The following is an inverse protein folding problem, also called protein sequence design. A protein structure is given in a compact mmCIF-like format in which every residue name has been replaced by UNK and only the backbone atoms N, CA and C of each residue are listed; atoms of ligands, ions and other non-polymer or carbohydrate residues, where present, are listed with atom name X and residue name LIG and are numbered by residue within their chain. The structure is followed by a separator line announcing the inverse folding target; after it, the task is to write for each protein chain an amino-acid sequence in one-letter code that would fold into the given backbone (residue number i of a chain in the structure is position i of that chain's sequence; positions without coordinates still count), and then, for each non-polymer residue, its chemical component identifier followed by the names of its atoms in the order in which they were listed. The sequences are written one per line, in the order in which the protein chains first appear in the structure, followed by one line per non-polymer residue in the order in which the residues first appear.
data_IF_587042033684
#
_entry.id   IF_587042033684
#
_cell.length_a   1.000
_cell.length_b   1.000
_cell.length_c   1.000
_cell.angle_alpha   90.00
_cell.angle_beta   90.00
_cell.angle_gamma   90.00
#
_symmetry.space_group_name_H-M   'P 1'
#
loop_
_entity.id
_entity.type
_entity.pdbx_description
1 polymer ?
#
# COMPACT_ATOMS: atom_id res chain seq x y z
N UNK A 1 -22.15 1.35 -8.84
CA UNK A 1 -21.26 0.58 -9.99
C UNK A 1 -20.20 -0.33 -9.56
N UNK A 2 -19.20 1.05 -8.67
CA UNK A 2 -17.58 0.54 -8.80
C UNK A 2 -17.87 -0.14 -7.68
N UNK A 3 -18.65 -0.26 -6.67
CA UNK A 3 -18.31 -1.04 -5.25
C UNK A 3 -19.11 -2.53 -5.36
N UNK A 4 -19.92 -2.26 -6.45
CA UNK A 4 -20.50 -3.66 -6.45
C UNK A 4 -19.55 -4.43 -7.06
N UNK A 5 -18.87 -3.88 -8.46
CA UNK A 5 -17.94 -4.71 -9.28
C UNK A 5 -16.20 -4.94 -8.05
N UNK A 6 -16.13 -4.43 -7.25
CA UNK A 6 -15.08 -4.51 -6.51
C UNK A 6 -15.30 -5.77 -5.19
N UNK A 7 -16.93 -5.70 -5.18
CA UNK A 7 -16.98 -6.75 -3.79
C UNK A 7 -17.31 -8.27 -4.70
N UNK A 8 -17.73 -8.12 -6.22
CA UNK A 8 -17.85 -8.94 -7.47
C UNK A 8 -16.18 -9.54 -7.56
N UNK A 9 -15.02 -8.59 -7.93
CA UNK A 9 -13.92 -9.53 -8.07
C UNK A 9 -12.77 -10.23 -6.66
N UNK A 10 -13.43 -9.35 -5.28
CA UNK A 10 -13.27 -10.24 -4.28
C UNK A 10 -13.37 -11.61 -3.82
N UNK A 11 -14.76 -12.06 -4.27
CA UNK A 11 -15.45 -13.15 -4.30
C UNK A 11 -15.09 -13.87 -4.83
N UNK A 12 -14.97 -13.66 -6.48
CA UNK A 12 -14.35 -14.37 -6.97
C UNK A 12 -12.85 -15.17 -6.62
N UNK A 13 -11.67 -14.19 -6.64
CA UNK A 13 -11.09 -14.40 -6.28
C UNK A 13 -11.13 -15.61 -4.92
N UNK A 14 -11.73 -15.21 -3.63
CA UNK A 14 -11.83 -15.61 -2.26
C UNK A 14 -12.43 -17.74 -2.77
N UNK A 15 -13.16 -17.17 -3.68
CA UNK A 15 -13.99 -18.62 -4.05
C UNK A 15 -13.22 -19.38 -5.07
N UNK A 16 -12.17 -19.13 -5.94
CA UNK A 16 -10.89 -19.82 -6.31
C UNK A 16 -9.86 -20.10 -5.47
N UNK A 17 -9.60 -19.37 -4.51
CA UNK A 17 -8.49 -19.26 -3.09
C UNK A 17 -9.25 -20.92 -2.72
N UNK A 18 -10.84 -20.76 -1.82
CA UNK A 18 -10.92 -21.82 -1.29
C UNK A 18 -10.75 -23.67 -1.70
N UNK A 19 -11.36 -22.97 -3.24
CA UNK A 19 -11.75 -24.80 -4.19
C UNK A 19 -9.89 -24.71 -4.00
N UNK A 20 -9.15 -23.86 -4.18
CA UNK A 20 -7.44 -24.19 -4.85
C UNK A 20 -6.89 -25.03 -4.02
N UNK A 21 -7.40 -24.24 -2.61
CA UNK A 21 -6.70 -24.96 -0.76
C UNK A 21 -7.33 -25.88 -0.72
N UNK A 22 -8.98 -26.24 -0.96
CA UNK A 22 -9.71 -27.15 -0.21
C UNK A 22 -9.99 -26.75 1.48
N UNK A 23 -10.26 -25.33 1.18
CA UNK A 23 -10.70 -25.00 2.53
C UNK A 23 -12.40 -25.34 2.75
N UNK A 24 -12.57 -25.98 3.61
CA UNK A 24 -13.72 -26.71 4.24
C UNK A 24 -14.49 -25.31 5.48
N UNK A 25 -13.77 -24.22 5.93
CA UNK A 25 -13.95 -23.28 7.19
C UNK A 25 -13.63 -21.95 7.06
N UNK A 26 -14.51 -21.13 7.05
CA UNK A 26 -14.25 -19.82 7.70
C UNK A 26 -14.24 -19.01 9.18
N UNK A 27 -13.41 -19.17 9.77
CA UNK A 27 -13.69 -18.99 11.39
C UNK A 27 -13.94 -17.17 10.96
N UNK A 28 -14.84 -16.96 11.89
CA UNK A 28 -15.10 -15.95 12.44
C UNK A 28 -14.94 -14.85 13.63
N UNK A 29 -15.01 -13.89 14.78
CA UNK A 29 -15.07 -13.92 16.14
C UNK A 29 -16.02 -13.73 16.28
N UNK A 30 -16.27 -13.88 17.60
CA UNK A 30 -17.58 -14.37 18.42
C UNK A 30 -18.19 -12.96 18.55
N UNK A 31 -17.57 -12.03 18.56
CA UNK A 31 -18.51 -10.73 18.93
C UNK A 31 -18.42 -9.88 17.41
N UNK A 32 -18.21 -10.39 16.20
CA UNK A 32 -18.17 -9.81 14.73
C UNK A 32 -19.75 -10.18 14.39
N UNK A 33 -19.95 -9.43 13.74
CA UNK A 33 -21.20 -9.64 12.87
C UNK A 33 -21.22 -10.81 11.74
N UNK A 34 -21.69 -12.20 12.58
CA UNK A 34 -21.58 -13.36 11.76
C UNK A 34 -22.75 -13.58 10.79
N UNK A 35 -23.25 -12.36 9.82
CA UNK A 35 -24.29 -12.12 8.80
C UNK A 35 -23.11 -12.15 7.53
N UNK A 36 -21.91 -11.50 7.60
CA UNK A 36 -21.13 -11.14 6.42
C UNK A 36 -20.11 -12.43 6.45
N UNK A 37 -19.76 -13.14 7.49
CA UNK A 37 -18.68 -14.55 7.10
C UNK A 37 -19.92 -15.42 6.66
N UNK A 38 -20.86 -15.29 7.18
CA UNK A 38 -22.17 -16.67 7.03
C UNK A 38 -22.58 -16.55 5.21
N UNK A 39 -22.80 -14.89 4.68
CA UNK A 39 -22.72 -14.75 3.45
C UNK A 39 -21.81 -15.47 2.85
N UNK A 40 -20.68 -15.15 2.93
CA UNK A 40 -19.41 -15.55 2.59
C UNK A 40 -18.92 -17.12 1.95
N UNK A 41 -19.44 -17.91 3.26
CA UNK A 41 -19.19 -18.93 3.54
C UNK A 41 -20.49 -20.00 2.91
N UNK A 42 -21.75 -19.13 2.40
CA UNK A 42 -22.62 -20.00 1.97
C UNK A 42 -22.33 -19.91 0.22
N UNK A 43 -21.96 -18.31 0.18
CA UNK A 43 -21.50 -18.03 -1.51
C UNK A 43 -20.50 -19.22 -2.30
N UNK A 44 -19.43 -19.71 -1.36
CA UNK A 44 -17.87 -20.10 -1.60
C UNK A 44 -18.60 -21.50 -1.11
N UNK A 45 -19.47 -22.12 -0.68
CA UNK A 45 -19.73 -23.47 -0.32
C UNK A 45 -18.93 -24.01 1.03
N UNK A 46 -18.64 -22.89 1.99
CA UNK A 46 -17.64 -24.17 3.15
C UNK A 46 -18.42 -23.48 4.52
N UNK A 47 -18.13 -24.04 5.43
CA UNK A 47 -18.91 -24.16 6.80
C UNK A 47 -18.44 -22.79 6.89
N UNK A 48 -18.76 -22.50 8.39
CA UNK A 48 -18.89 -21.45 9.65
C UNK A 48 -17.94 -21.92 11.50
N UNK A 49 -17.31 -21.82 11.78
CA UNK A 49 -16.97 -21.56 13.11
C UNK A 49 -16.31 -20.48 13.85
N UNK A 50 -16.72 -20.06 15.06
CA UNK A 50 -16.05 -19.33 15.67
C UNK A 50 -14.40 -19.51 16.70
N UNK A 51 -13.57 -18.61 16.37
CA UNK A 51 -12.71 -18.11 17.34
C UNK A 51 -12.73 -16.74 17.70
N UNK A 52 -12.47 -17.07 19.31
CA UNK A 52 -12.78 -16.19 20.33
C UNK A 52 -11.09 -15.66 20.59
N UNK A 53 -10.94 -14.08 20.35
CA UNK A 53 -9.94 -13.40 20.76
C UNK A 53 -9.10 -13.11 22.56
N UNK A 54 -10.44 -13.87 23.17
CA UNK A 54 -10.63 -13.74 24.70
C UNK A 54 -10.23 -12.01 24.76
N UNK A 55 -10.79 -11.15 24.54
CA UNK A 55 -10.63 -9.59 24.67
C UNK A 55 -11.34 -9.52 25.85
N UNK A 56 -12.44 -9.94 26.30
CA UNK A 56 -13.24 -9.98 27.35
C UNK A 56 -14.59 -10.82 26.64
N UNK A 57 -15.25 -11.90 28.28
CA UNK A 57 -16.20 -12.35 28.18
C UNK A 57 -17.77 -11.76 27.98
N UNK A 58 -18.45 -11.81 27.70
CA UNK A 58 -19.69 -11.75 27.69
C UNK A 58 -20.28 -11.75 28.70
N UNK A 59 -21.62 -10.81 29.33
CA UNK A 59 -21.90 -10.77 30.25
C UNK A 59 -22.92 -12.42 30.62
N UNK A 60 -23.12 -13.18 29.44
CA UNK A 60 -23.70 -14.27 29.14
C UNK A 60 -23.21 -15.62 30.03
N UNK A 61 -21.52 -15.25 29.02
CA UNK A 61 -20.48 -16.14 29.02
C UNK A 61 -20.17 -16.17 30.67
N UNK A 62 -19.77 -15.13 31.64
CA UNK A 62 -19.81 -14.70 32.91
C UNK A 62 -21.06 -15.54 33.71
N UNK A 63 -22.37 -15.63 33.36
CA UNK A 63 -23.27 -15.99 34.05
C UNK A 63 -23.14 -17.70 33.95
N UNK A 64 -22.67 -18.30 33.04
CA UNK A 64 -22.36 -19.49 32.98
C UNK A 64 -21.20 -20.30 33.15
N UNK A 65 -20.23 -19.30 33.72
CA UNK A 65 -19.19 -19.93 34.61
C UNK A 65 -17.99 -19.73 33.76
N UNK A 66 -18.08 -19.22 31.93
CA UNK A 66 -17.26 -19.34 31.54
C UNK A 66 -15.91 -18.78 32.41
N UNK A 67 -14.73 -18.97 31.70
CA UNK A 67 -13.31 -18.50 31.92
C UNK A 67 -12.18 -18.90 30.67
N UNK A 68 -11.13 -18.32 30.93
CA UNK A 68 -10.39 -18.08 29.71
C UNK A 68 -10.19 -19.53 29.76
N UNK A 69 -10.08 -20.78 29.95
CA UNK A 69 -9.72 -21.95 30.40
C UNK A 69 -11.28 -22.70 29.09
N UNK A 70 -11.98 -22.46 29.50
CA UNK A 70 -12.90 -22.71 28.82
C UNK A 70 -13.38 -22.22 27.94
N UNK A 71 -12.94 -20.94 27.10
CA UNK A 71 -12.97 -20.13 26.00
C UNK A 71 -11.94 -20.61 25.01
N UNK A 72 -10.74 -21.23 25.45
CA UNK A 72 -9.53 -21.61 24.99
C UNK A 72 -9.75 -23.09 24.63
N UNK A 73 -10.49 -24.18 25.37
CA UNK A 73 -10.94 -25.15 24.96
C UNK A 73 -11.66 -25.33 24.16
N UNK A 74 -12.65 -24.03 23.71
CA UNK A 74 -13.65 -24.43 22.33
C UNK A 74 -13.34 -23.77 21.40
N UNK A 75 -12.01 -22.84 21.51
CA UNK A 75 -11.30 -22.82 20.69
C UNK A 75 -10.56 -23.28 19.66
N UNK A 76 -10.08 -24.45 20.32
CA UNK A 76 -9.50 -25.55 20.46
C UNK A 76 -10.35 -26.90 19.80
N UNK A 77 -11.10 -26.83 20.38
CA UNK A 77 -12.47 -27.38 19.43
C UNK A 77 -13.07 -27.27 17.90
N UNK A 78 -13.11 -25.97 17.74
CA UNK A 78 -12.96 -25.20 16.71
C UNK A 78 -12.04 -25.20 15.67
N UNK A 79 -11.18 -24.75 16.08
CA UNK A 79 -9.34 -25.37 15.12
C UNK A 79 -9.09 -26.79 14.86
N UNK A 80 -9.55 -27.97 15.72
CA UNK A 80 -9.53 -29.07 14.70
C UNK A 80 -10.49 -29.23 14.05
N UNK A 81 -11.62 -28.56 13.66
CA UNK A 81 -12.20 -28.94 11.93
C UNK A 81 -11.51 -28.83 11.16
N UNK A 82 -10.60 -28.11 11.18
CA UNK A 82 -9.52 -28.07 10.04
C UNK A 82 -8.13 -28.35 10.49
N UNK A 83 -7.29 -28.27 11.42
CA UNK A 83 -6.65 -29.08 11.61
C UNK A 83 -6.21 -30.87 12.00
N UNK A 84 -7.35 -31.44 11.77
CA UNK A 84 -7.97 -32.75 12.12
C UNK A 84 -8.05 -33.74 10.39
N UNK A 85 -8.11 -32.35 9.75
CA UNK A 85 -8.66 -33.07 8.19
C UNK A 85 -7.18 -32.68 7.17
N UNK A 86 -7.10 -33.75 6.25
CA UNK A 86 -6.18 -33.79 4.97
C UNK A 86 -6.49 -32.53 4.12
N UNK A 87 -5.59 -31.46 4.21
CA UNK A 87 -5.59 -30.39 3.80
C UNK A 87 -4.75 -30.12 2.59
N UNK A 88 -4.55 -29.46 1.89
CA UNK A 88 -3.62 -28.89 0.48
C UNK A 88 -2.38 -28.09 1.13
N UNK A 89 -1.15 -28.12 1.38
CA UNK A 89 -0.27 -27.33 2.05
C UNK A 89 -0.42 -26.05 1.12
N UNK A 90 -1.18 -24.84 2.00
CA UNK A 90 -0.68 -23.37 1.55
C UNK A 90 1.04 -22.92 1.56
N UNK A 91 0.97 -23.22 0.13
CA UNK A 91 2.57 -22.45 -0.15
C UNK A 91 1.93 -21.07 0.28
N UNK A 92 2.75 -20.48 1.23
CA UNK A 92 2.72 -18.90 1.10
C UNK A 92 3.23 -18.00 -0.40
N UNK A 93 2.20 -17.65 -0.70
CA UNK A 93 2.69 -16.63 -1.65
C UNK A 93 4.10 -16.15 -0.88
N UNK A 94 4.38 -16.88 -1.60
CA UNK A 94 6.34 -16.11 -1.69
C UNK A 94 5.96 -15.03 -2.21
N UNK A 95 6.04 -13.58 -1.70
CA UNK A 95 5.97 -12.52 -2.50
C UNK A 95 6.86 -12.93 -3.81
N UNK A 96 6.51 -13.27 -5.02
CA UNK A 96 7.37 -13.90 -5.63
C UNK A 96 8.02 -12.64 -6.48
N UNK A 97 8.99 -12.43 -6.40
CA UNK A 97 9.37 -10.99 -7.08
C UNK A 97 9.30 -11.11 -8.61
N UNK A 98 8.79 -12.57 -8.93
CA UNK A 98 9.44 -13.60 -10.04
C UNK A 98 7.65 -13.24 -10.82
N UNK A 99 6.29 -12.15 -10.60
CA UNK A 99 5.85 -11.73 -11.07
C UNK A 99 5.82 -10.48 -11.95
N UNK A 100 6.03 -10.81 -13.30
CA UNK A 100 6.98 -9.98 -14.35
C UNK A 100 5.23 -8.79 -14.44
N UNK A 101 4.95 -8.40 -13.46
CA UNK A 101 3.75 -7.01 -13.60
C UNK A 101 4.34 -6.10 -13.94
N UNK A 102 3.42 -4.87 -14.53
CA UNK A 102 3.83 -3.51 -14.48
C UNK A 102 3.96 -2.82 -13.45
N UNK A 103 3.54 -3.15 -11.98
CA UNK A 103 3.80 -2.81 -10.70
C UNK A 103 5.46 -3.11 -10.54
N UNK A 104 6.07 -4.50 -10.79
CA UNK A 104 6.72 -4.97 -10.76
C UNK A 104 8.07 -4.33 -11.53
N UNK A 105 8.01 -3.39 -12.63
CA UNK A 105 8.67 -3.07 -13.54
C UNK A 105 8.70 -3.86 -14.95
N UNK A 106 7.79 -4.54 -15.05
CA UNK A 106 7.96 -5.21 -16.22
C UNK A 106 6.74 -5.03 -17.03
N UNK A 107 7.20 -4.00 -18.41
CA UNK A 107 6.47 -3.56 -18.82
C UNK A 107 6.90 -3.40 -20.29
N UNK A 108 6.35 -3.26 -21.59
CA UNK A 108 7.24 -2.91 -22.99
C UNK A 108 6.65 -1.30 -23.08
N UNK A 109 7.94 -1.11 -23.63
CA UNK A 109 8.27 1.02 -23.71
C UNK A 109 7.04 1.78 -24.20
N UNK A 110 6.25 0.50 -25.34
CA UNK A 110 4.84 1.06 -26.17
C UNK A 110 3.86 1.07 -25.94
N UNK A 111 3.87 0.49 -24.54
CA UNK A 111 2.81 0.89 -23.62
C UNK A 111 2.43 2.13 -22.89
N UNK A 112 3.54 2.10 -22.42
CA UNK A 112 3.45 3.48 -21.22
C UNK A 112 3.04 4.87 -22.15
N UNK A 113 1.57 5.67 -21.24
CA UNK A 113 1.14 6.85 -22.13
C UNK A 113 0.80 7.68 -21.40
N UNK A 114 1.44 8.71 -21.93
CA UNK A 114 1.11 9.94 -21.38
C UNK A 114 0.17 10.17 -19.87
N UNK A 115 0.36 10.63 -18.93
CA UNK A 115 -0.91 11.00 -18.16
C UNK A 115 -0.49 12.41 -17.63
N UNK A 116 -1.71 13.11 -17.33
CA UNK A 116 -2.25 13.95 -16.73
C UNK A 116 -2.15 14.39 -15.41
N UNK A 117 -2.02 16.16 -14.67
CA UNK A 117 -1.83 15.82 -13.46
C UNK A 117 -2.93 15.70 -12.63
N UNK A 118 -3.81 16.03 -12.90
CA UNK A 118 -5.56 15.24 -12.83
C UNK A 118 -5.24 13.51 -12.08
N UNK A 119 -4.11 12.76 -12.33
CA UNK A 119 -4.25 11.39 -11.94
C UNK A 119 -3.58 11.46 -10.59
N UNK A 120 -2.88 12.56 -10.04
CA UNK A 120 -2.47 12.69 -8.85
C UNK A 120 -3.04 14.08 -8.46
N UNK A 121 -4.63 14.33 -8.87
CA UNK A 121 -5.40 15.09 -7.85
C UNK A 121 -5.55 14.70 -6.52
N UNK A 122 -5.57 15.79 -5.16
CA UNK A 122 -6.20 15.61 -4.28
C UNK A 122 -5.18 16.09 -2.52
N UNK A 123 -5.36 15.80 -1.79
CA UNK A 123 -4.41 15.73 -0.47
C UNK A 123 -3.37 15.02 -0.11
N UNK A 124 -2.28 14.91 0.15
CA UNK A 124 -1.16 13.87 -0.09
C UNK A 124 -0.60 14.25 1.27
N UNK A 125 -0.08 13.61 2.26
CA UNK A 125 0.71 13.17 3.19
C UNK A 125 2.26 12.86 2.96
N UNK A 126 3.35 12.92 3.53
CA UNK A 126 4.40 12.59 3.68
C UNK A 126 4.49 10.75 4.52
N UNK A 127 5.08 10.11 4.21
CA UNK A 127 5.42 8.63 4.81
C UNK A 127 6.37 8.99 5.90
N UNK A 128 7.34 9.81 5.82
CA UNK A 128 8.42 10.19 6.53
C UNK A 128 8.31 10.20 8.41
N UNK A 129 7.27 10.92 8.40
CA UNK A 129 7.24 11.06 10.24
C UNK A 129 6.58 9.85 10.74
N UNK A 130 5.67 9.20 9.79
CA UNK A 130 5.37 7.20 10.73
C UNK A 130 6.61 6.64 10.53
N UNK A 131 7.73 6.97 9.66
CA UNK A 131 8.75 6.32 9.29
C UNK A 131 9.91 6.27 11.20
N UNK A 132 9.84 8.01 11.10
CA UNK A 132 10.36 8.42 12.19
C UNK A 132 9.87 7.98 13.94
N UNK A 133 7.99 7.94 13.89
CA UNK A 133 7.57 7.72 15.33
C UNK A 133 7.69 6.04 15.60
N UNK A 134 8.48 5.22 14.72
CA UNK A 134 7.89 3.85 14.76
C UNK A 134 6.88 3.40 14.00
N UNK A 135 5.61 3.80 13.74
CA UNK A 135 4.45 3.48 13.01
C UNK A 135 4.69 2.43 11.65
N UNK A 136 5.95 2.84 11.25
CA UNK A 136 5.98 1.94 9.90
C UNK A 136 7.09 0.26 10.61
N UNK A 137 7.39 0.31 11.53
CA UNK A 137 8.37 -0.62 11.80
C UNK A 137 7.90 -2.25 12.22
N UNK A 138 6.61 -1.94 12.06
CA UNK A 138 6.19 -3.35 11.81
C UNK A 138 6.14 -3.60 10.15
N UNK A 139 5.94 -2.75 9.43
CA UNK A 139 5.89 -2.99 7.90
C UNK A 139 7.83 -3.62 7.77
N UNK A 140 9.38 -2.88 7.89
CA UNK A 140 10.29 -3.63 8.11
C UNK A 140 10.71 -4.92 8.62
N UNK A 141 10.03 -5.42 9.79
CA UNK A 141 10.05 -6.23 10.44
C UNK A 141 8.95 -7.93 9.18
N UNK A 142 7.88 -7.02 9.24
CA UNK A 142 7.82 -8.03 7.84
C UNK A 142 8.13 -8.54 6.92
N UNK A 143 8.75 -7.04 5.93
CA UNK A 143 9.77 -7.18 5.00
C UNK A 143 11.24 -8.54 5.05
N UNK A 144 12.08 -8.13 6.56
CA UNK A 144 12.88 -8.74 6.79
C UNK A 144 12.29 -10.96 6.97
N UNK A 145 10.74 -10.59 7.69
CA UNK A 145 10.96 -12.00 7.41
C UNK A 145 10.27 -12.83 5.97
N UNK A 146 10.04 -11.89 5.02
CA UNK A 146 9.69 -12.34 3.43
C UNK A 146 11.24 -12.60 2.63
N UNK A 147 11.90 -11.62 2.90
CA UNK A 147 13.19 -11.50 2.10
C UNK A 147 14.39 -11.57 3.38
N UNK A 148 15.60 -12.46 3.40
CA UNK A 148 16.65 -12.52 4.65
C UNK A 148 17.47 -11.52 4.14
N UNK A 149 17.70 -10.95 3.03
CA UNK A 149 19.00 -10.49 2.40
C UNK A 149 18.88 -9.19 3.63
N UNK A 150 17.93 -8.60 4.12
CA UNK A 150 18.05 -7.45 5.41
C UNK A 150 17.47 -7.88 6.19
N UNK A 151 18.49 -7.33 8.03
CA UNK A 151 17.42 -7.15 8.63
C UNK A 151 16.36 -6.09 8.80
N UNK A 152 15.47 -6.35 9.50
CA UNK A 152 14.37 -5.01 9.63
C UNK A 152 15.10 -3.61 9.82
N UNK A 153 16.18 -3.35 10.49
CA UNK A 153 16.85 -1.67 11.12
C UNK A 153 17.40 -1.69 9.61
N UNK A 154 17.87 -2.76 8.88
CA UNK A 154 18.38 -2.51 7.41
C UNK A 154 17.51 -1.71 6.35
N UNK A 155 16.57 -2.30 6.48
CA UNK A 155 15.20 -2.24 5.77
C UNK A 155 14.60 -0.31 6.43
N UNK A 156 14.95 -0.73 7.37
CA UNK A 156 14.68 1.30 7.86
C UNK A 156 15.75 2.27 7.63
N UNK A 157 16.67 1.71 7.92
CA UNK A 157 17.75 2.65 7.06
C UNK A 157 17.83 3.29 6.08
N UNK A 158 17.23 1.95 5.13
CA UNK A 158 17.34 2.05 3.49
C UNK A 158 16.36 2.74 3.17
N UNK A 159 14.87 2.62 4.06
CA UNK A 159 13.79 3.47 3.69
C UNK A 159 13.92 5.01 4.33
N UNK A 160 14.42 4.99 5.56
CA UNK A 160 14.94 6.30 6.50
C UNK A 160 15.49 7.14 4.94
N UNK A 161 16.70 7.03 4.37
CA UNK A 161 17.36 7.70 3.40
C UNK A 161 16.17 7.81 1.65
N UNK A 162 15.23 6.97 1.62
CA UNK A 162 14.77 7.17 0.57
C UNK A 162 13.56 8.12 0.85
N UNK A 163 13.05 7.90 1.96
CA UNK A 163 11.55 8.98 2.49
C UNK A 163 11.52 10.06 3.04
N UNK A 164 13.18 10.13 3.31
CA UNK A 164 13.35 11.82 4.01
C UNK A 164 13.52 12.78 3.19
N UNK A 165 12.36 13.91 3.76
CA UNK A 165 11.87 15.13 2.79
C UNK A 165 11.51 15.95 4.32
N UNK A 166 11.70 17.46 4.08
CA UNK A 166 10.82 18.32 4.72
C UNK A 166 9.56 19.28 4.35
N UNK A 167 9.18 18.21 3.07
CA UNK A 167 7.67 18.59 3.02
C UNK A 167 6.90 17.60 3.64
N UNK A 168 6.24 18.04 4.45
CA UNK A 168 5.17 17.33 5.24
C UNK A 168 3.51 17.23 4.41
N UNK A 169 3.18 17.45 3.54
CA UNK A 169 2.08 17.67 2.46
C UNK A 169 2.24 18.21 1.16
N UNK A 170 1.40 17.68 0.38
CA UNK A 170 1.88 18.38 -0.98
C UNK A 170 -0.08 18.12 -1.41
N UNK A 171 -0.72 19.13 -1.88
CA UNK A 171 -1.91 19.44 -2.23
C UNK A 171 -1.99 19.82 -4.00
N UNK A 172 -2.50 18.82 -4.71
CA UNK A 172 -2.78 18.46 -6.09
C UNK A 172 -4.12 19.10 -6.42
N UNK A 173 -4.08 20.18 -7.16
CA UNK A 173 -5.16 20.67 -7.87
C UNK A 173 -5.12 20.28 -9.90
N UNK A 174 -5.25 19.14 -9.90
CA UNK A 174 -4.77 18.90 -11.77
C UNK A 174 -5.57 19.55 -12.34
N UNK A 175 -6.77 20.20 -12.27
CA UNK A 175 -7.54 20.92 -13.28
C UNK A 175 -7.25 22.19 -13.40
N UNK A 176 -6.20 22.98 -12.47
CA UNK A 176 -6.12 24.19 -12.08
C UNK A 176 -4.14 24.15 -12.39
N UNK A 177 -3.99 23.06 -12.66
CA UNK A 177 -2.69 22.56 -12.39
C UNK A 177 -1.52 23.22 -12.06
N UNK A 178 -1.97 23.01 -10.54
CA UNK A 178 -0.87 23.90 -9.53
C UNK A 178 -0.74 22.57 -8.48
N UNK A 179 0.05 22.38 -8.05
CA UNK A 179 0.92 22.21 -6.15
C UNK A 179 1.16 22.95 -5.48
N UNK A 180 0.70 22.83 -4.14
CA UNK A 180 1.15 23.08 -3.38
C UNK A 180 2.35 22.45 -2.69
N UNK A 181 3.49 22.56 -1.94
CA UNK A 181 3.94 22.01 -1.27
C UNK A 181 4.35 23.21 0.05
N UNK A 182 3.48 22.20 1.44
CA UNK A 182 3.79 22.61 2.71
C UNK A 182 4.94 21.83 3.58
N UNK A 183 6.16 22.74 4.21
CA UNK A 183 7.20 22.17 4.83
C UNK A 183 6.50 21.63 6.56
N UNK A 184 7.73 20.64 6.94
CA UNK A 184 7.11 20.70 8.56
C UNK A 184 7.24 22.06 9.43
N UNK A 185 7.67 23.47 8.77
CA UNK A 185 7.96 24.54 9.19
C UNK A 185 6.06 25.33 9.37
N UNK A 186 5.16 24.41 8.55
CA UNK A 186 4.21 25.30 8.61
C UNK A 186 3.95 26.02 7.17
N UNK A 187 5.52 26.36 6.46
CA UNK A 187 5.07 27.54 5.42
C UNK A 187 5.21 26.50 4.26
N UNK A 188 4.17 27.57 3.29
CA UNK A 188 3.69 26.82 1.97
C UNK A 188 3.93 27.84 0.71
N UNK A 189 4.16 26.71 -0.26
CA UNK A 189 4.28 27.22 -1.72
C UNK A 189 3.65 26.68 -2.43
N UNK A 190 2.81 27.51 -4.03
CA UNK A 190 2.05 27.06 -4.29
C UNK A 190 2.54 27.76 -5.77
N UNK A 191 2.98 26.47 -7.02
CA UNK A 191 3.12 26.51 -8.18
C UNK A 191 2.23 26.20 -9.20
N UNK A 192 2.01 26.67 -10.53
CA UNK A 192 1.41 26.24 -11.40
C UNK A 192 2.33 25.48 -13.20
N UNK A 193 2.37 24.67 -13.06
CA UNK A 193 2.78 23.07 -13.68
C UNK A 193 2.12 23.37 -15.26
N UNK A 194 3.51 22.77 -15.93
CA UNK A 194 2.62 22.23 -17.45
C UNK A 194 3.76 20.59 -17.53
N UNK A 195 3.01 19.89 -18.33
CA UNK A 195 3.11 18.12 -18.16
C UNK A 195 4.95 18.71 -19.57
N UNK A 196 5.41 17.70 -19.22
CA UNK A 196 6.99 17.65 -20.02
C UNK A 196 6.56 16.51 -20.93
N UNK A 197 5.84 15.48 -20.54
CA UNK A 197 6.32 14.00 -21.02
C UNK A 197 6.53 13.16 -19.77
N UNK A 198 7.34 12.22 -20.55
CA UNK A 198 7.74 11.00 -19.20
C UNK A 198 9.32 10.28 -19.77
N UNK A 199 9.80 9.69 -18.71
CA UNK A 199 10.95 9.10 -19.14
C UNK A 199 10.80 7.46 -18.56
N UNK A 200 11.26 7.12 -19.40
CA UNK A 200 11.25 5.28 -19.24
C UNK A 200 12.93 5.00 -18.50
N UNK A 201 13.04 4.97 -17.04
CA UNK A 201 14.04 4.54 -16.81
C UNK A 201 14.49 3.02 -16.32
N UNK A 202 15.47 2.28 -16.81
CA UNK A 202 16.01 1.04 -16.80
C UNK A 202 16.88 0.68 -15.97
N UNK A 203 17.01 -0.16 -14.85
CA UNK A 203 17.38 -0.25 -13.63
C UNK A 203 18.42 -1.00 -13.88
N UNK A 204 19.34 -1.01 -13.12
CA UNK A 204 20.63 -2.35 -13.43
C UNK A 204 19.74 -4.02 -12.83
N UNK A 205 19.02 -3.87 -12.17
CA UNK A 205 17.99 -5.30 -12.03
C UNK A 205 17.62 -5.73 -13.20
N UNK A 206 16.83 -4.85 -14.76
CA UNK A 206 16.38 -5.01 -15.83
C UNK A 206 15.50 -4.63 -15.34
N UNK A 207 14.75 -4.45 -14.56
CA UNK A 207 13.27 -3.70 -14.49
C UNK A 207 13.37 -2.18 -14.55
N UNK A 208 12.03 -1.82 -15.02
CA UNK A 208 11.43 -0.24 -15.51
C UNK A 208 11.17 0.42 -14.76
N UNK A 209 11.12 1.69 -14.61
CA UNK A 209 10.44 2.32 -13.68
C UNK A 209 9.68 3.76 -14.95
N UNK A 210 8.91 4.51 -14.79
CA UNK A 210 8.49 5.72 -15.54
C UNK A 210 8.53 6.65 -14.37
N UNK A 211 9.11 7.95 -15.11
CA UNK A 211 8.85 9.25 -14.66
C UNK A 211 8.17 10.26 -15.00
N UNK A 212 6.99 10.92 -14.75
CA UNK A 212 6.15 11.73 -15.34
C UNK A 212 6.65 13.11 -15.06
N UNK A 213 6.95 13.82 -15.79
CA UNK A 213 8.05 15.22 -15.75
C UNK A 213 6.62 16.42 -15.65
N UNK A 214 6.99 17.02 -14.52
CA UNK A 214 6.11 18.67 -14.84
C UNK A 214 7.40 19.63 -14.67
N UNK A 215 7.05 21.14 -15.36
CA UNK A 215 8.06 22.09 -14.72
C UNK A 215 6.96 23.33 -14.50
N UNK A 216 7.23 24.20 -13.78
CA UNK A 216 6.62 24.94 -12.99
C UNK A 216 6.83 26.44 -14.15
N UNK A 217 5.77 26.98 -14.06
CA UNK A 217 5.47 27.97 -15.15
C UNK A 217 5.24 29.82 -14.72
N UNK A 218 5.42 29.52 -13.16
CA UNK A 218 5.35 30.68 -12.52
C UNK A 218 6.45 31.36 -11.90
N UNK A 219 7.93 30.53 -12.17
CA UNK A 219 8.75 31.38 -11.40
C UNK A 219 9.75 30.65 -12.35
N UNK A 220 11.26 31.39 -11.70
CA UNK A 220 12.33 31.33 -12.17
C UNK A 220 13.34 29.93 -11.53
N UNK A 221 14.02 29.12 -12.04
CA UNK A 221 14.56 28.20 -11.75
C UNK A 221 15.50 28.23 -10.32
N UNK A 222 16.13 29.18 -10.42
CA UNK A 222 17.19 29.71 -9.36
C UNK A 222 16.08 29.85 -8.20
N UNK A 223 15.41 30.28 -8.07
CA UNK A 223 14.55 30.95 -6.79
C UNK A 223 13.91 29.80 -6.41
N UNK A 224 13.02 28.34 -7.07
CA UNK A 224 12.16 27.98 -7.06
C UNK A 224 13.00 26.15 -6.52
N UNK A 225 12.97 25.65 -4.87
CA UNK A 225 12.80 24.58 -5.00
C UNK A 225 12.07 23.18 -5.96
N UNK A 226 11.05 23.80 -6.43
CA UNK A 226 10.07 22.73 -7.06
C UNK A 226 10.12 23.01 -8.42
N UNK A 227 10.90 23.77 -8.93
CA UNK A 227 10.62 23.95 -10.42
C UNK A 227 10.68 22.64 -11.47
N UNK A 228 11.40 21.81 -10.95
CA UNK A 228 11.01 20.38 -11.80
C UNK A 228 10.34 19.40 -10.87
N UNK A 229 9.20 19.11 -11.61
CA UNK A 229 8.84 17.81 -10.84
C UNK A 229 8.58 16.66 -11.33
N UNK A 230 8.96 15.66 -10.67
CA UNK A 230 8.68 14.10 -11.71
C UNK A 230 8.16 13.20 -10.65
N UNK A 231 7.02 12.33 -11.30
CA UNK A 231 6.39 11.64 -10.33
C UNK A 231 6.47 9.76 -10.63
N UNK A 232 6.70 8.67 -9.76
CA UNK A 232 6.86 7.68 -10.25
C UNK A 232 5.72 7.21 -8.95
N UNK A 233 4.73 6.18 -9.32
CA UNK A 233 3.78 5.76 -9.14
C UNK A 233 3.30 4.03 -9.38
N UNK A 234 4.16 3.42 -10.39
CA UNK A 234 4.23 2.29 -10.74
C UNK A 234 3.04 2.49 -11.67
N UNK A 235 2.76 2.60 -12.09
CA UNK A 235 2.10 3.24 -12.99
C UNK A 235 2.35 3.74 -14.43
N UNK A 236 1.64 2.96 -15.51
CA UNK A 236 2.13 3.80 -16.75
C UNK A 236 1.20 4.21 -17.79
N UNK A 237 -0.31 3.79 -17.70
CA UNK A 237 -1.51 4.33 -18.03
C UNK A 237 -2.24 5.60 -17.19
N UNK A 238 -2.89 6.18 -17.84
CA UNK A 238 -3.80 7.08 -17.21
C UNK A 238 -4.80 6.00 -15.91
N UNK A 239 -4.36 6.92 -14.65
CA UNK A 239 -5.07 6.19 -13.57
C UNK A 239 -4.91 7.00 -12.00
N UNK A 240 -5.73 6.97 -11.18
CA UNK A 240 -6.29 8.14 -10.09
C UNK A 240 -4.59 6.91 -9.12
N UNK A 241 -3.76 8.01 -8.94
CA UNK A 241 -2.69 7.50 -8.19
C UNK A 241 -2.86 6.68 -6.56
N UNK A 242 -2.71 5.95 -6.31
CA UNK A 242 -3.02 5.65 -4.53
C UNK A 242 -1.41 5.90 -3.82
N UNK A 243 -1.00 5.94 -4.26
CA UNK A 243 0.21 6.46 -3.37
C UNK A 243 1.56 7.11 -4.90
N UNK A 244 2.58 7.72 -4.40
CA UNK A 244 3.34 7.83 -4.95
C UNK A 244 4.82 8.52 -4.76
N UNK A 245 5.53 8.47 -5.42
CA UNK A 245 7.10 8.93 -5.25
C UNK A 245 7.22 9.91 -5.94
N UNK A 246 8.26 11.12 -5.46
CA UNK A 246 8.11 12.20 -5.96
C UNK A 246 9.44 12.61 -6.27
N UNK A 247 10.11 13.20 -7.05
CA UNK A 247 11.40 14.00 -7.00
C UNK A 247 11.64 15.32 -7.43
N UNK A 248 12.06 16.56 -7.37
CA UNK A 248 12.14 17.65 -7.02
C UNK A 248 13.38 18.29 -7.16
N UNK A 249 13.37 19.72 -7.42
CA UNK A 249 14.79 20.72 -8.30
C UNK A 249 14.91 21.56 -8.58
N UNK A 250 15.67 22.42 -8.57
CA UNK A 250 16.09 23.92 -9.97
C UNK A 250 16.68 23.57 -10.31
N UNK A 251 17.71 22.36 -10.59
CA UNK A 251 18.69 22.16 -12.08
C UNK A 251 18.22 21.93 -13.40
N UNK A 252 17.53 20.84 -13.38
CA UNK A 252 17.21 20.15 -14.89
C UNK A 252 15.93 18.96 -14.21
N UNK A 253 15.63 18.44 -15.54
CA UNK A 253 14.82 17.19 -15.20
C UNK A 253 15.74 16.37 -15.73
N UNK A 254 16.97 16.85 -16.35
CA UNK A 254 17.96 15.39 -16.44
C UNK A 254 18.93 15.43 -15.40
N UNK A 255 18.95 16.49 -14.81
CA UNK A 255 19.85 16.06 -13.32
C UNK A 255 19.13 15.60 -12.23
N UNK A 256 17.55 15.93 -12.31
CA UNK A 256 16.56 14.72 -11.19
C UNK A 256 16.60 13.70 -11.52
N UNK A 257 16.97 13.57 -12.95
CA UNK A 257 16.42 11.86 -13.46
C UNK A 257 17.34 10.67 -12.85
N UNK A 258 18.78 11.09 -12.47
CA UNK A 258 19.99 10.77 -11.68
C UNK A 258 19.50 10.49 -10.91
N UNK A 259 19.04 10.80 -9.07
CA UNK A 259 18.67 10.71 -8.44
C UNK A 259 17.64 9.35 -7.85
N UNK A 260 18.54 8.32 -7.28
CA UNK A 260 18.19 7.21 -7.16
C UNK A 260 17.97 6.53 -5.58
N UNK A 261 18.42 7.40 -4.77
CA UNK A 261 18.52 6.80 -3.35
C UNK A 261 17.46 7.73 -2.65
N UNK A 262 17.19 8.83 -3.20
CA UNK A 262 15.87 9.98 -2.19
C UNK A 262 14.90 9.50 -3.01
N UNK A 263 13.59 9.17 -2.89
CA UNK A 263 12.04 9.16 -3.59
C UNK A 263 11.15 9.21 -2.43
N UNK A 264 11.30 10.57 -1.98
CA UNK A 264 10.06 10.81 -0.94
C UNK A 264 8.61 10.12 -1.13
N UNK A 265 7.76 9.69 -0.35
CA UNK A 265 6.93 9.05 -0.74
C UNK A 265 5.33 9.21 0.21
N UNK A 266 4.45 9.90 -0.66
CA UNK A 266 2.95 10.43 -0.24
C UNK A 266 2.07 9.53 -0.34
N UNK A 267 0.91 9.35 0.76
CA UNK A 267 0.19 8.83 0.02
C UNK A 267 -1.26 9.92 0.83
N UNK A 268 -2.74 9.55 0.46
CA UNK A 268 -3.66 10.06 0.75
C UNK A 268 -3.76 10.75 2.01
N UNK A 269 -3.55 12.47 2.38
CA UNK A 269 -3.79 12.77 3.83
C UNK A 269 -4.85 12.13 4.45
N UNK A 270 -5.42 11.42 3.78
CA UNK A 270 -7.23 10.92 4.79
C UNK A 270 -6.67 9.68 5.68
N UNK A 271 -5.62 8.91 5.41
CA UNK A 271 -5.10 7.40 6.03
C UNK A 271 -4.24 8.33 7.15
N UNK A 272 -4.82 6.87 8.40
CA UNK A 272 -3.55 7.34 9.48
C UNK A 272 -2.48 6.21 8.84
N UNK A 273 -1.63 6.84 10.01
CA UNK A 273 -0.93 5.85 9.78
C UNK A 273 -0.32 4.38 9.73
N UNK A 274 -1.46 3.36 10.42
CA UNK A 274 -1.31 2.27 10.27
C UNK A 274 -2.26 1.77 9.17
N UNK A 275 -2.97 2.44 8.17
CA UNK A 275 -3.94 2.03 7.18
C UNK A 275 -2.45 2.08 5.97
N UNK A 276 -1.71 2.92 5.73
CA UNK A 276 -0.43 3.22 5.47
C UNK A 276 0.58 2.01 5.53
N UNK A 277 0.40 2.09 6.44
CA UNK A 277 1.75 0.50 6.93
C UNK A 277 0.72 -0.65 6.53
N UNK A 278 -0.77 -0.91 6.54
CA UNK A 278 -1.05 -2.34 6.10
C UNK A 278 -0.86 -2.34 4.42
N UNK A 279 -1.14 -0.87 3.92
CA UNK A 279 -0.89 -0.77 2.16
C UNK A 279 0.37 -1.48 1.78
N UNK A 280 1.69 -0.38 2.53
CA UNK A 280 3.22 -1.16 2.87
C UNK A 280 3.50 -2.58 2.63
N UNK A 281 2.45 -3.38 3.76
CA UNK A 281 2.64 -4.58 3.52
C UNK A 281 2.33 -5.46 2.62
N UNK A 282 1.66 -4.95 1.68
CA UNK A 282 0.57 -5.71 0.80
C UNK A 282 1.12 -5.16 -0.91
N UNK A 283 2.30 -4.56 -0.89
CA UNK A 283 3.19 -4.35 -1.81
C UNK A 283 4.43 -4.59 -1.74
#
# INVERSE_FOLDING_TARGET
LIRRQRQMCIRDSLSKYVKEYDINYIYFEENASSSVAKTLANEVGVKTAVLNPIESLTKEQLKKGEDYVSVMTENLKNLRLTTDVEGKAIQPETGSDDKKTVQNGYFDDKDVKDRELSDWSGEWQSVYPYLQDGTLDQVFEYKSLLNKDKTAQEYKEYYTKGYQTDVSKIAIDGKKMTMTFTKNDGSSVTHTYRYDGYKILTYASGKKGVRYLFTATDSQAADNPYQYVQFSDHQIDPTTSAHFHIFFGNSSQDEILKEMDNWPTYYPGKLSGFEIAQEMVSH
#
